data_IF_869199422526
#
_entry.id   IF_869199422526
#
_cell.length_a   1.000
_cell.length_b   1.000
_cell.length_c   1.000
_cell.angle_alpha   90.00
_cell.angle_beta   90.00
_cell.angle_gamma   90.00
#
_symmetry.space_group_name_H-M   'P 1'
#
loop_
_entity.id
_entity.type
_entity.pdbx_description
1 polymer ?
#
# COMPACT_ATOMS: atom_id res chain seq x y z
N UNK A 1 -17.38 4.56 -12.76
CA UNK A 1 -16.35 4.78 -13.55
C UNK A 1 -16.32 4.09 -15.13
N UNK A 2 -15.63 2.80 -14.65
CA UNK A 2 -15.57 1.58 -15.81
C UNK A 2 -17.06 0.99 -16.38
N UNK A 3 -18.42 1.16 -16.13
CA UNK A 3 -19.22 1.34 -16.34
C UNK A 3 -20.34 2.70 -17.60
N UNK A 4 -19.42 3.68 -17.08
CA UNK A 4 -19.87 4.38 -17.87
C UNK A 4 -18.72 5.56 -19.03
N UNK A 5 -17.60 4.75 -18.85
CA UNK A 5 -16.22 4.89 -19.97
C UNK A 5 -15.72 4.37 -21.03
N UNK A 6 -16.16 4.31 -22.15
CA UNK A 6 -15.61 3.67 -23.16
C UNK A 6 -13.94 2.99 -23.08
N UNK A 7 -13.99 1.79 -23.40
CA UNK A 7 -11.97 1.53 -22.91
C UNK A 7 -12.53 -0.16 -22.70
N UNK A 8 -10.86 -0.38 -22.57
CA UNK A 8 -10.75 -1.62 -21.65
C UNK A 8 -10.14 -1.26 -20.58
N UNK A 9 -11.10 -1.91 -19.60
CA UNK A 9 -10.82 -1.98 -18.01
C UNK A 9 -10.94 -3.06 -17.23
N UNK A 10 -9.27 -3.10 -16.11
CA UNK A 10 -9.37 -4.17 -15.48
C UNK A 10 -9.85 -3.99 -14.43
N UNK A 11 -10.89 -5.32 -13.73
CA UNK A 11 -11.41 -4.43 -12.03
C UNK A 11 -10.97 -5.74 -11.74
N UNK A 12 -9.52 -5.57 -10.41
CA UNK A 12 -9.28 -6.75 -10.04
C UNK A 12 -10.10 -7.08 -8.32
N UNK A 13 -10.34 -8.34 -8.14
CA UNK A 13 -11.62 -8.38 -7.03
C UNK A 13 -11.18 -9.60 -6.11
N UNK A 14 -11.47 -9.71 -4.51
CA UNK A 14 -10.86 -10.37 -4.12
C UNK A 14 -11.61 -11.32 -3.71
N UNK A 15 -11.58 -12.82 -3.34
CA UNK A 15 -12.57 -13.58 -3.23
C UNK A 15 -13.21 -13.26 -1.61
N UNK A 16 -11.94 -12.94 -1.05
CA UNK A 16 -12.19 -13.01 0.81
C UNK A 16 -13.07 -12.17 1.00
N UNK A 17 -14.09 -12.18 1.95
CA UNK A 17 -14.21 -10.58 3.18
C UNK A 17 -13.21 -10.27 3.53
N UNK A 18 -13.32 -8.39 3.34
CA UNK A 18 -12.63 -7.77 3.94
C UNK A 18 -13.26 -7.20 4.78
N UNK A 19 -12.66 -6.69 5.66
CA UNK A 19 -13.07 -5.39 6.65
C UNK A 19 -13.58 -4.12 6.13
N UNK A 20 -14.43 -3.31 6.07
CA UNK A 20 -14.73 -2.04 5.73
C UNK A 20 -13.60 -1.50 6.12
N UNK A 21 -12.94 -0.55 4.91
CA UNK A 21 -12.00 0.63 5.82
C UNK A 21 -12.51 1.93 6.04
N UNK A 22 -11.74 1.91 7.61
CA UNK A 22 -12.80 3.09 8.00
C UNK A 22 -11.17 4.39 7.97
N UNK A 23 -11.90 5.22 8.47
CA UNK A 23 -11.32 6.51 8.68
C UNK A 23 -10.90 6.44 10.58
N UNK A 24 -10.05 7.29 10.92
CA UNK A 24 -9.71 7.43 12.59
C UNK A 24 -10.78 7.53 13.25
N UNK A 25 -11.79 8.10 13.26
CA UNK A 25 -13.34 8.06 13.56
C UNK A 25 -14.09 6.58 13.39
N UNK A 26 -14.17 5.90 12.94
CA UNK A 26 -14.19 5.06 12.41
C UNK A 26 -15.29 5.01 11.44
N UNK A 27 -15.63 5.74 10.22
CA UNK A 27 -16.69 5.57 9.32
C UNK A 27 -16.09 5.41 8.05
N UNK A 28 -17.00 5.04 7.30
CA UNK A 28 -16.25 4.31 6.45
C UNK A 28 -15.48 5.19 5.09
N UNK A 29 -14.43 4.88 4.69
CA UNK A 29 -13.79 6.12 3.87
C UNK A 29 -14.30 5.59 2.56
N UNK A 30 -14.05 4.46 1.98
CA UNK A 30 -14.91 4.52 0.62
C UNK A 30 -16.41 4.43 0.89
N UNK A 31 -17.21 5.37 1.61
CA UNK A 31 -18.47 5.61 2.08
C UNK A 31 -19.09 6.45 1.10
N UNK A 32 -20.30 7.03 1.66
CA UNK A 32 -21.18 8.52 1.14
C UNK A 32 -20.31 9.33 1.05
N UNK A 33 -20.99 9.97 -0.11
CA UNK A 33 -19.26 11.07 -0.16
C UNK A 33 -18.17 10.70 -1.27
N UNK A 34 -17.58 9.31 -1.39
CA UNK A 34 -16.49 8.84 -2.05
C UNK A 34 -16.90 8.80 -3.57
N UNK A 35 -16.26 9.72 -4.62
CA UNK A 35 -16.36 9.18 -6.06
C UNK A 35 -14.38 9.01 -6.39
N UNK A 36 -14.71 7.74 -6.97
CA UNK A 36 -13.73 7.00 -7.56
C UNK A 36 -13.79 7.98 -8.75
N UNK A 37 -12.01 7.84 -9.08
CA UNK A 37 -11.72 8.79 -10.02
C UNK A 37 -10.51 7.99 -10.21
N UNK A 38 -10.29 7.68 -11.87
CA UNK A 38 -9.89 6.57 -12.18
C UNK A 38 -8.14 7.52 -12.75
N UNK A 39 -6.72 6.72 -12.22
CA UNK A 39 -5.69 7.26 -12.07
C UNK A 39 -5.76 7.45 -10.41
N UNK A 40 -6.36 8.31 -10.09
CA UNK A 40 -6.32 8.81 -8.80
C UNK A 40 -5.77 8.32 -7.29
N UNK A 41 -5.06 8.64 -6.47
CA UNK A 41 -4.58 7.57 -5.49
C UNK A 41 -5.20 8.11 -4.29
N UNK A 42 -5.79 7.30 -3.41
CA UNK A 42 -6.49 8.11 -2.55
C UNK A 42 -5.25 7.59 -1.26
N UNK A 43 -5.92 8.92 -0.24
CA UNK A 43 -5.18 8.93 0.90
C UNK A 43 -5.88 8.36 2.12
N UNK A 44 -5.33 6.80 2.53
CA UNK A 44 -6.11 6.27 3.66
C UNK A 44 -5.90 7.05 5.18
N UNK A 45 -4.33 6.88 5.22
CA UNK A 45 -4.22 7.78 6.45
C UNK A 45 -2.98 8.87 6.63
N UNK A 46 -2.73 9.42 7.12
CA UNK A 46 -1.52 10.73 7.26
C UNK A 46 -0.30 10.36 7.95
N UNK A 47 0.80 10.67 7.43
CA UNK A 47 1.69 10.58 8.12
C UNK A 47 3.06 11.03 7.39
N UNK A 48 4.17 11.23 7.96
CA UNK A 48 5.71 11.80 7.74
C UNK A 48 6.75 11.33 7.44
N UNK A 49 6.53 9.99 8.72
CA UNK A 49 7.79 9.06 8.21
C UNK A 49 8.37 8.52 7.83
N UNK A 50 7.18 8.55 6.27
CA UNK A 50 7.16 7.59 5.41
C UNK A 50 6.19 7.09 4.75
N UNK A 51 5.98 6.40 3.15
CA UNK A 51 4.90 7.01 2.89
C UNK A 51 4.88 4.85 2.16
N UNK A 52 3.10 4.24 3.09
CA UNK A 52 3.21 3.01 2.02
C UNK A 52 2.39 3.08 0.76
N UNK A 53 2.45 2.47 0.25
CA UNK A 53 1.64 2.24 -1.37
C UNK A 53 1.12 1.37 -1.28
N UNK A 54 -0.27 1.13 -1.48
CA UNK A 54 -0.58 -0.13 -0.90
C UNK A 54 -2.24 -0.23 -2.35
N UNK A 55 -2.72 -1.61 -2.24
CA UNK A 55 -3.75 -1.43 -3.10
C UNK A 55 -5.10 -3.17 -2.79
N UNK A 56 -6.15 -3.47 -2.39
CA UNK A 56 -6.71 -4.32 -2.95
C UNK A 56 -6.94 -4.68 -1.66
N UNK A 57 -6.90 -6.37 -1.30
CA UNK A 57 -6.68 -6.83 -0.22
C UNK A 57 -5.62 -6.33 0.75
N UNK A 58 -5.01 -5.42 0.46
CA UNK A 58 -3.61 -5.35 1.35
C UNK A 58 -3.68 -4.24 2.11
N UNK A 59 -4.95 -2.88 1.76
CA UNK A 59 -5.13 -2.03 2.30
C UNK A 59 -5.57 -2.25 3.78
N UNK A 60 -6.41 -2.77 4.27
CA UNK A 60 -6.72 -2.85 5.30
C UNK A 60 -5.81 -3.53 6.58
N UNK A 61 -4.95 -4.55 5.74
CA UNK A 61 -4.02 -4.95 6.52
C UNK A 61 -2.63 -3.54 6.67
N UNK A 62 -2.26 -3.10 5.79
CA UNK A 62 -1.70 -1.51 5.88
C UNK A 62 -2.36 -0.57 6.65
N UNK A 63 -3.60 -0.44 7.26
CA UNK A 63 -4.11 0.09 8.20
C UNK A 63 -3.92 -0.70 10.01
N UNK A 64 -3.99 -1.88 9.33
CA UNK A 64 -3.28 -2.20 11.15
C UNK A 64 -1.90 -2.44 11.35
N UNK A 65 -0.81 -2.32 10.22
CA UNK A 65 0.54 -2.13 10.60
C UNK A 65 0.56 -0.31 10.70
N UNK A 66 -0.48 0.14 10.58
CA UNK A 66 -0.40 1.60 10.99
C UNK A 66 -0.90 1.91 12.03
N UNK A 67 -1.67 1.18 12.92
CA UNK A 67 -1.65 1.38 14.13
C UNK A 67 -1.09 1.01 14.72
N UNK A 68 -0.16 -0.26 14.45
CA UNK A 68 0.46 -0.82 15.22
C UNK A 68 2.30 0.51 15.63
N UNK A 69 2.41 1.06 14.53
CA UNK A 69 3.39 1.71 13.93
C UNK A 69 3.07 3.08 15.26
N UNK A 70 1.95 3.81 14.87
CA UNK A 70 1.20 4.35 15.56
C UNK A 70 1.59 4.67 17.00
N UNK A 71 1.18 3.57 17.71
CA UNK A 71 1.56 2.66 18.95
C UNK A 71 3.02 2.70 19.62
N UNK A 72 3.94 2.88 18.21
CA UNK A 72 5.41 3.40 18.71
C UNK A 72 6.04 4.93 18.39
N UNK A 73 5.14 5.61 18.17
CA UNK A 73 5.15 6.93 17.74
C UNK A 73 5.72 7.20 16.49
N UNK A 74 5.51 5.87 15.39
CA UNK A 74 5.98 6.19 13.56
C UNK A 74 4.83 6.45 13.20
N UNK A 75 4.35 7.65 12.54
CA UNK A 75 3.02 7.68 11.57
C UNK A 75 3.51 7.52 9.97
N UNK A 76 3.43 6.51 9.81
CA UNK A 76 3.48 6.53 8.00
C UNK A 76 2.50 6.58 7.22
N UNK A 77 2.25 7.62 5.92
CA UNK A 77 1.12 7.93 5.09
C UNK A 77 0.98 6.46 4.61
N UNK A 78 -0.53 6.47 4.47
CA UNK A 78 -0.68 5.19 3.52
C UNK A 78 -1.83 5.73 2.73
N UNK A 79 -1.31 5.04 1.32
CA UNK A 79 -2.36 5.16 -0.24
C UNK A 79 -2.25 4.34 -0.68
N UNK A 80 -3.84 3.93 -1.37
CA UNK A 80 -4.43 3.08 -1.93
C UNK A 80 -4.42 3.49 -3.18
N UNK A 81 -3.44 3.07 -4.07
CA UNK A 81 -3.70 2.87 -5.45
C UNK A 81 -4.62 2.10 -6.29
N UNK A 82 -5.70 2.51 -6.57
CA UNK A 82 -6.29 1.55 -7.16
C UNK A 82 -6.68 1.14 -8.55
N UNK A 83 -5.24 2.27 -9.02
CA UNK A 83 -4.72 2.32 -10.81
C UNK A 83 -3.11 1.91 -10.68
N UNK A 84 -2.58 0.70 -10.75
CA UNK A 84 -1.48 0.69 -10.33
C UNK A 84 -0.47 0.39 -11.82
N UNK A 85 -1.71 0.36 -12.80
CA UNK A 85 -1.36 1.06 -14.64
C UNK A 85 -1.10 2.34 -14.82
N UNK A 86 -1.92 3.07 -14.02
CA UNK A 86 -2.15 4.74 -14.17
C UNK A 86 -1.89 5.48 -13.28
N UNK A 87 -0.15 5.25 -12.74
CA UNK A 87 -0.30 5.67 -11.46
C UNK A 87 0.21 7.44 -11.04
N UNK A 88 -0.57 7.51 -9.90
CA UNK A 88 -0.81 9.32 -9.88
C UNK A 88 0.45 9.78 -9.57
N UNK A 89 1.60 10.56 -10.46
CA UNK A 89 2.89 11.04 -10.07
C UNK A 89 2.68 11.73 -9.36
N UNK A 90 1.77 12.79 -8.64
CA UNK A 90 1.74 13.82 -8.22
C UNK A 90 1.77 13.14 -6.04
N UNK A 91 1.08 12.11 -5.99
CA UNK A 91 0.87 11.47 -4.82
C UNK A 91 2.04 10.87 -4.76
N UNK A 92 2.90 10.10 -5.61
CA UNK A 92 4.12 9.86 -5.96
C UNK A 92 5.07 10.79 -5.24
N UNK A 93 5.47 11.53 -5.84
CA UNK A 93 6.20 12.75 -5.10
C UNK A 93 5.96 13.13 -4.05
N UNK A 94 4.93 13.18 -3.77
CA UNK A 94 4.59 13.66 -2.15
C UNK A 94 4.88 12.65 -1.18
N UNK A 95 4.65 11.31 -1.71
CA UNK A 95 5.39 9.68 -1.28
C UNK A 95 6.61 9.65 -1.11
N UNK A 96 7.25 10.26 -1.74
CA UNK A 96 8.99 10.33 -2.53
C UNK A 96 9.51 11.27 -1.20
N UNK A 97 8.73 12.15 -1.07
CA UNK A 97 9.02 13.58 -0.58
C UNK A 97 9.14 13.39 1.38
N UNK A 98 8.77 12.20 1.41
CA UNK A 98 8.48 11.32 2.86
C UNK A 98 10.29 11.01 3.32
N UNK A 99 10.87 10.67 1.91
CA UNK A 99 12.01 10.07 2.51
C UNK A 99 12.09 8.56 2.58
N UNK A 100 11.01 7.72 2.80
CA UNK A 100 11.03 6.23 2.63
C UNK A 100 9.52 6.11 2.28
N UNK A 101 9.58 5.33 0.53
CA UNK A 101 8.24 5.08 0.09
C UNK A 101 8.45 3.40 0.49
N UNK A 102 7.26 2.76 0.78
CA UNK A 102 7.18 1.06 0.42
C UNK A 102 5.97 0.62 -0.20
N UNK A 103 6.34 -0.48 -0.88
CA UNK A 103 5.35 -1.04 -1.73
C UNK A 103 4.82 -1.80 -1.02
N UNK A 104 3.53 -2.43 -0.93
CA UNK A 104 2.80 -3.30 -0.27
C UNK A 104 1.95 -4.20 -0.93
N UNK A 105 2.07 -5.35 -1.33
CA UNK A 105 1.16 -5.70 -2.31
C UNK A 105 0.95 -7.40 -2.96
N UNK A 106 -0.56 -7.72 -2.68
CA UNK A 106 -0.83 -8.95 -3.48
C UNK A 106 -0.57 -9.79 -4.76
N UNK A 107 0.58 -9.34 -4.86
CA UNK A 107 1.02 -9.55 -6.46
C UNK A 107 2.69 -9.92 -6.06
N UNK A 108 3.03 -10.48 -7.54
CA UNK A 108 4.61 -10.62 -7.99
C UNK A 108 5.16 -9.47 -7.99
N UNK A 109 6.33 -9.22 -6.92
CA UNK A 109 7.07 -8.57 -6.73
C UNK A 109 7.57 -7.32 -7.85
N UNK A 110 8.05 -8.51 -8.95
CA UNK A 110 8.75 -8.08 -10.08
C UNK A 110 7.62 -7.43 -11.19
N UNK A 111 6.39 -7.52 -10.95
CA UNK A 111 5.73 -7.21 -12.36
C UNK A 111 4.08 -6.32 -11.45
N UNK A 112 4.34 -6.15 -10.76
CA UNK A 112 2.93 -5.72 -9.59
C UNK A 112 3.51 -4.04 -9.66
N UNK A 113 2.76 -4.03 -8.50
CA UNK A 113 2.84 -2.09 -8.07
C UNK A 113 4.52 -1.44 -7.88
N UNK A 114 5.25 -2.95 -7.16
CA UNK A 114 6.69 -2.07 -7.06
C UNK A 114 7.44 -2.06 -8.54
N UNK A 115 7.28 -2.85 -9.13
CA UNK A 115 7.65 -2.44 -10.24
C UNK A 115 7.05 -1.11 -11.09
N UNK A 116 5.93 -1.12 -11.13
CA UNK A 116 5.22 -0.02 -11.86
C UNK A 116 5.77 1.69 -10.78
N UNK A 117 6.35 1.58 -9.76
CA UNK A 117 6.80 2.40 -8.58
C UNK A 117 8.18 2.41 -9.05
N UNK A 118 8.12 1.60 -8.87
CA UNK A 118 10.59 1.91 -9.35
C UNK A 118 10.42 2.54 -10.60
N UNK A 119 9.84 1.72 -12.01
CA UNK A 119 10.56 2.95 -13.05
C UNK A 119 9.64 4.31 -12.59
N UNK A 120 7.90 4.68 -11.98
CA UNK A 120 7.91 5.99 -12.15
C UNK A 120 9.10 7.18 -11.46
N UNK A 121 9.54 6.44 -10.04
CA UNK A 121 10.41 7.20 -9.66
C UNK A 121 11.78 7.56 -9.78
N UNK A 122 12.09 6.34 -10.81
CA UNK A 122 13.38 6.73 -12.01
C UNK A 122 12.92 7.39 -13.12
N UNK A 123 11.91 7.68 -13.78
CA UNK A 123 11.60 8.93 -14.50
C UNK A 123 11.63 10.16 -14.01
N UNK A 124 10.91 10.03 -13.05
CA UNK A 124 11.13 11.89 -12.25
C UNK A 124 11.80 12.29 -11.32
N UNK A 125 13.02 10.92 -11.31
CA UNK A 125 14.31 11.36 -10.94
C UNK A 125 14.04 11.46 -8.80
N UNK A 126 13.18 10.58 -8.46
CA UNK A 126 12.72 10.72 -7.00
C UNK A 126 13.67 9.39 -6.23
N UNK A 127 14.37 10.01 -5.25
CA UNK A 127 15.57 8.92 -4.93
C UNK A 127 15.24 8.40 -3.38
N UNK A 128 13.53 8.04 -2.65
CA UNK A 128 13.74 7.79 -1.70
C UNK A 128 14.09 6.92 -1.32
N UNK A 129 14.43 6.45 0.02
CA UNK A 129 14.54 4.79 0.41
C UNK A 129 13.73 4.14 -0.10
N UNK A 130 13.84 3.31 -1.05
CA UNK A 130 12.35 2.41 -1.61
C UNK A 130 12.34 0.87 -0.97
N UNK A 131 11.26 0.67 -0.77
CA UNK A 131 11.56 -0.54 0.07
C UNK A 131 10.02 -1.52 -1.01
N UNK A 132 10.15 -2.83 -1.43
CA UNK A 132 9.19 -3.63 -2.42
C UNK A 132 9.06 -4.85 -1.15
N UNK A 133 7.57 -4.72 -1.17
CA UNK A 133 7.02 -6.17 -0.75
C UNK A 133 5.68 -6.21 -1.29
N UNK A 134 5.83 -7.67 -2.10
CA UNK A 134 5.01 -8.45 -2.34
C UNK A 134 5.45 -9.91 -2.87
N UNK A 135 4.70 -10.67 -3.74
CA UNK A 135 4.91 -12.46 -3.37
C UNK A 135 6.00 -12.59 -4.19
N UNK A 136 6.68 -13.69 -3.79
CA UNK A 136 8.15 -13.84 -4.46
C UNK A 136 7.69 -15.06 -5.41
N UNK A 137 7.46 -15.94 -4.54
CA UNK A 137 7.11 -17.29 -4.98
C UNK A 137 6.19 -18.18 -4.98
N UNK A 138 5.18 -19.17 -5.98
CA UNK A 138 3.92 -19.23 -5.58
C UNK A 138 3.94 -19.90 -4.11
N UNK A 139 2.80 -19.67 -3.91
CA UNK A 139 2.36 -19.83 -2.87
C UNK A 139 1.79 -21.34 -2.91
N UNK A 140 2.01 -21.94 -1.36
CA UNK A 140 0.77 -23.63 -1.10
C UNK A 140 -1.00 -23.13 -0.97
N UNK A 141 -1.20 -24.12 -0.37
CA UNK A 141 -3.04 -24.20 -0.28
C UNK A 141 -3.07 -23.83 1.31
N UNK A 142 -3.89 -22.90 1.77
CA UNK A 142 -4.00 -22.39 3.34
C UNK A 142 -4.77 -22.25 3.53
N UNK A 143 -4.80 -21.02 4.59
CA UNK A 143 -5.40 -19.99 5.02
C UNK A 143 -4.85 -18.38 4.66
N UNK A 144 -5.47 -17.15 4.17
CA UNK A 144 -5.09 -16.06 3.25
C UNK A 144 -3.75 -15.63 4.50
N UNK A 145 -3.86 -15.54 5.95
CA UNK A 145 -3.01 -14.50 6.45
C UNK A 145 -1.89 -15.59 6.78
N UNK A 146 -1.95 -17.19 6.82
CA UNK A 146 -0.56 -17.72 6.32
C UNK A 146 -0.12 -17.55 5.60
N UNK A 147 -0.98 -17.63 4.72
CA UNK A 147 0.15 -17.63 3.36
C UNK A 147 0.41 -16.01 2.62
N UNK A 148 -0.04 -15.04 3.46
CA UNK A 148 0.41 -13.68 3.61
C UNK A 148 1.75 -13.87 4.42
N UNK A 149 1.69 -14.57 5.65
CA UNK A 149 2.92 -14.29 6.96
C UNK A 149 4.11 -15.24 6.08
N UNK A 150 3.72 -16.27 5.28
CA UNK A 150 4.87 -17.08 4.69
C UNK A 150 5.75 -16.49 3.46
N UNK A 151 4.78 -15.20 3.07
CA UNK A 151 5.68 -14.59 1.92
C UNK A 151 6.33 -13.35 2.26
N UNK A 152 6.08 -13.06 3.96
CA UNK A 152 6.76 -11.75 5.10
C UNK A 152 5.51 -10.49 4.24
N UNK A 153 4.14 -11.35 4.34
CA UNK A 153 2.98 -10.15 3.96
C UNK A 153 2.24 -9.65 4.72
N UNK A 154 2.51 -10.30 6.60
CA UNK A 154 1.94 -9.81 7.54
C UNK A 154 2.27 -8.46 7.89
N UNK A 155 0.50 -8.08 8.31
CA UNK A 155 0.91 -6.75 9.23
C UNK A 155 2.33 -6.31 9.97
N UNK A 156 2.76 -6.99 10.55
CA UNK A 156 3.88 -7.27 11.33
C UNK A 156 4.78 -7.75 10.76
N UNK A 157 5.19 -8.18 9.81
CA UNK A 157 5.93 -8.20 8.74
C UNK A 157 5.73 -6.49 7.96
N UNK A 158 5.21 -5.88 7.80
CA UNK A 158 5.30 -4.16 7.48
C UNK A 158 5.51 -3.49 8.42
N UNK A 159 5.10 -3.59 9.78
CA UNK A 159 6.11 -3.18 11.13
C UNK A 159 7.13 -2.98 10.92
N UNK A 160 8.10 -4.25 10.52
CA UNK A 160 8.64 -4.70 10.97
C UNK A 160 10.15 -3.94 9.60
N UNK A 161 9.75 -4.15 8.66
CA UNK A 161 10.14 -3.16 7.05
C UNK A 161 10.11 -1.69 7.99
N UNK A 162 9.13 -1.24 7.98
CA UNK A 162 9.29 0.28 8.23
C UNK A 162 10.34 0.48 9.15
N UNK A 163 9.92 0.00 10.23
CA UNK A 163 11.28 0.00 11.48
C UNK A 163 12.56 0.12 11.03
N UNK A 164 13.05 -0.75 10.53
CA UNK A 164 14.71 -1.12 9.95
C UNK A 164 14.44 -0.26 8.97
N UNK A 165 13.72 -0.02 7.83
CA UNK A 165 14.14 1.28 7.10
C UNK A 165 14.34 2.60 7.30
N UNK A 166 13.43 3.02 8.51
CA UNK A 166 13.95 4.11 9.51
C UNK A 166 15.32 3.80 10.25
N UNK A 167 15.59 3.19 10.78
CA UNK A 167 16.86 2.64 11.50
C UNK A 167 16.39 3.22 12.67
N UNK A 168 15.26 2.94 12.80
CA UNK A 168 14.99 2.91 14.38
C UNK A 168 15.34 1.67 15.17
N UNK A 169 16.48 1.35 15.37
CA UNK A 169 17.02 0.27 16.02
C UNK A 169 16.30 0.35 17.44
N UNK A 170 14.85 -0.80 17.88
CA UNK A 170 15.22 -0.78 19.42
C UNK A 170 16.57 -0.42 20.02
N UNK A 171 16.45 0.59 21.12
CA UNK A 171 17.14 0.97 22.57
C UNK A 171 17.34 -0.67 22.71
N UNK A 172 18.22 -1.09 23.12
CA UNK A 172 18.70 -2.53 23.58
C UNK A 172 18.57 -2.42 25.42
#
# INVERSE_FOLDING_TARGET
YVARTPGNFLVGMGRSKTPVITDEEGRPLFGEGYEFEYGRVDLVREGEDGAVLTMGPMVYRAVKAWEMLKQRGVEVKILNVPCPVDLDRDALKEAAGTGLVVTYEDHHIDTGLGASVALALAEEGLSPKFVRMGIRSYGGSGKPDELFSSQGLSPEDLVRVVLESLELRRPY
#
